data_IF_502316878757
#
_entry.id   IF_502316878757
#
_cell.length_a   1.000
_cell.length_b   1.000
_cell.length_c   1.000
_cell.angle_alpha   90.00
_cell.angle_beta   90.00
_cell.angle_gamma   90.00
#
_symmetry.space_group_name_H-M   'P 1'
#
loop_
_entity.id
_entity.type
_entity.pdbx_description
1 polymer ?
#
# COMPACT_ATOMS: atom_id res chain seq x y z
N UNK A 1 -23.16 -47.70 -34.18
CA UNK A 1 -22.30 -46.48 -33.97
C UNK A 1 -22.29 -45.34 -33.07
N UNK A 2 -21.53 -45.78 -32.00
CA UNK A 2 -21.97 -44.58 -31.12
C UNK A 2 -21.27 -43.11 -30.85
N UNK A 3 -22.25 -42.51 -31.55
CA UNK A 3 -21.28 -40.94 -31.35
C UNK A 3 -21.34 -40.16 -29.88
N UNK A 4 -20.14 -40.50 -29.05
CA UNK A 4 -19.93 -39.62 -28.22
C UNK A 4 -20.06 -38.61 -28.27
N UNK A 5 -20.94 -37.84 -27.84
CA UNK A 5 -21.20 -36.41 -28.15
C UNK A 5 -20.64 -35.22 -26.32
N UNK A 6 -19.20 -35.23 -26.62
CA UNK A 6 -18.87 -34.85 -25.56
C UNK A 6 -19.29 -32.57 -25.41
N UNK A 7 -20.07 -32.95 -24.44
CA UNK A 7 -20.61 -31.08 -24.20
C UNK A 7 -19.42 -30.18 -23.98
N UNK A 8 -19.40 -29.32 -25.21
CA UNK A 8 -18.88 -28.44 -25.32
C UNK A 8 -18.94 -27.58 -24.25
N UNK A 9 -17.71 -26.93 -23.58
CA UNK A 9 -17.55 -25.73 -22.44
C UNK A 9 -18.15 -26.33 -20.83
N UNK A 10 -17.35 -26.97 -20.05
CA UNK A 10 -17.72 -26.85 -18.56
C UNK A 10 -16.26 -26.29 -18.22
N UNK A 11 -15.99 -24.96 -18.68
CA UNK A 11 -15.26 -24.35 -17.58
C UNK A 11 -16.41 -23.15 -17.43
N UNK A 12 -16.18 -22.77 -15.97
CA UNK A 12 -17.39 -21.98 -15.52
C UNK A 12 -16.59 -20.41 -16.17
N UNK A 13 -17.26 -19.76 -16.27
CA UNK A 13 -16.84 -18.49 -17.04
C UNK A 13 -17.61 -17.83 -15.65
N UNK A 14 -17.62 -17.90 -15.01
CA UNK A 14 -18.40 -16.78 -13.70
C UNK A 14 -17.51 -17.13 -12.98
N UNK A 15 -16.21 -18.40 -12.88
CA UNK A 15 -15.17 -18.10 -12.25
C UNK A 15 -13.96 -17.12 -12.43
N UNK A 16 -14.06 -17.08 -13.67
CA UNK A 16 -13.01 -16.26 -14.36
C UNK A 16 -13.53 -14.64 -14.59
N UNK A 17 -14.80 -14.40 -14.53
CA UNK A 17 -15.15 -13.04 -14.39
C UNK A 17 -14.45 -12.77 -13.31
N UNK A 18 -15.32 -13.45 -11.78
CA UNK A 18 -14.72 -13.12 -10.48
C UNK A 18 -13.81 -12.82 -9.87
N UNK A 19 -12.73 -13.75 -10.39
CA UNK A 19 -10.88 -13.36 -10.35
C UNK A 19 -10.57 -11.89 -10.92
N UNK A 20 -11.21 -11.81 -12.02
CA UNK A 20 -10.30 -10.74 -12.99
C UNK A 20 -10.76 -9.23 -12.42
N UNK A 21 -12.66 -9.33 -11.38
CA UNK A 21 -13.27 -8.37 -10.87
C UNK A 21 -11.94 -7.87 -9.41
N UNK A 22 -12.17 -9.21 -8.57
CA UNK A 22 -11.24 -8.68 -7.19
C UNK A 22 -9.82 -8.71 -8.04
N UNK A 23 -8.87 -9.18 -8.82
CA UNK A 23 -7.61 -8.48 -9.00
C UNK A 23 -8.03 -7.32 -9.61
N UNK A 24 -8.40 -6.60 -10.29
CA UNK A 24 -9.18 -5.03 -10.34
C UNK A 24 -9.27 -4.21 -9.18
N UNK A 25 -10.00 -4.99 -8.32
CA UNK A 25 -10.08 -4.54 -7.11
C UNK A 25 -9.07 -4.23 -6.04
N UNK A 26 -8.30 -5.26 -5.99
CA UNK A 26 -6.86 -5.41 -5.12
C UNK A 26 -6.16 -4.26 -5.53
N UNK A 27 -5.95 -4.37 -7.31
CA UNK A 27 -4.87 -3.85 -7.71
C UNK A 27 -5.54 -1.69 -7.86
N UNK A 28 -6.68 -1.72 -7.50
CA UNK A 28 -6.98 -0.58 -7.24
C UNK A 28 -6.76 0.41 -5.60
N UNK A 29 -7.22 -0.63 -4.80
CA UNK A 29 -6.77 -0.52 -2.78
C UNK A 29 -4.64 -0.08 -3.51
N UNK A 30 -4.02 -1.14 -3.92
CA UNK A 30 -2.55 -0.87 -4.17
C UNK A 30 -2.44 0.67 -4.21
N UNK A 31 -2.92 0.61 -5.52
CA UNK A 31 -2.58 2.09 -6.37
C UNK A 31 -3.20 3.43 -5.31
N UNK A 32 -4.33 3.31 -4.51
CA UNK A 32 -4.15 4.38 -3.89
C UNK A 32 -3.04 4.26 -2.57
N UNK A 33 -2.72 2.90 -1.83
CA UNK A 33 -1.86 2.60 -1.00
C UNK A 33 -0.48 3.60 -1.14
N UNK A 34 0.19 3.08 -2.69
CA UNK A 34 1.01 3.89 -3.14
C UNK A 34 0.69 5.36 -3.84
N UNK A 35 -0.65 5.55 -3.66
CA UNK A 35 -0.63 7.11 -3.85
C UNK A 35 -0.64 7.76 -2.50
N UNK A 36 -0.89 7.72 -1.27
CA UNK A 36 -0.79 7.72 -0.03
C UNK A 36 0.49 8.10 0.45
N UNK A 37 1.54 6.98 0.20
CA UNK A 37 3.01 6.81 0.07
C UNK A 37 3.78 7.95 -0.75
N UNK A 38 3.15 7.94 -2.04
CA UNK A 38 3.59 9.08 -2.52
C UNK A 38 3.57 10.41 -1.89
N UNK A 39 2.37 10.81 -1.73
CA UNK A 39 2.41 12.27 -0.98
C UNK A 39 3.29 12.27 -0.04
N UNK A 40 3.20 11.24 0.99
CA UNK A 40 4.12 11.47 2.12
C UNK A 40 5.68 11.58 1.92
N UNK A 41 6.22 10.44 0.98
CA UNK A 41 7.18 10.93 0.67
C UNK A 41 7.74 12.68 -0.26
N UNK A 42 6.15 13.05 -0.91
CA UNK A 42 6.70 14.73 -1.00
C UNK A 42 6.72 15.66 0.19
N UNK A 43 6.49 15.39 1.60
CA UNK A 43 6.53 15.54 2.85
C UNK A 43 7.89 15.86 3.42
N UNK A 44 8.78 14.82 2.94
CA UNK A 44 10.05 14.46 3.35
C UNK A 44 11.03 15.43 2.71
N UNK A 45 11.27 16.73 3.01
CA UNK A 45 12.25 17.81 1.98
C UNK A 45 13.69 17.58 2.67
N UNK A 46 14.49 18.10 2.43
CA UNK A 46 16.23 17.95 2.25
C UNK A 46 16.60 18.59 3.94
N UNK A 47 15.44 19.91 4.27
CA UNK A 47 15.40 20.42 5.39
C UNK A 47 14.69 19.44 6.47
N UNK A 48 13.91 18.06 6.40
CA UNK A 48 12.98 17.95 7.57
C UNK A 48 13.99 17.24 8.47
N UNK A 49 13.20 17.43 9.67
CA UNK A 49 13.44 16.84 11.24
C UNK A 49 13.10 15.55 11.26
N UNK A 50 14.24 15.09 11.24
CA UNK A 50 14.21 13.39 11.93
C UNK A 50 14.54 12.54 13.00
N UNK A 51 14.66 13.52 14.27
CA UNK A 51 15.26 13.54 15.24
C UNK A 51 14.75 11.94 15.80
N UNK A 52 13.42 11.88 15.58
CA UNK A 52 12.39 11.09 16.59
C UNK A 52 12.12 9.88 15.48
N UNK A 53 13.51 9.49 14.45
CA UNK A 53 12.85 8.58 13.53
C UNK A 53 14.12 7.54 14.01
N UNK A 54 14.04 6.37 13.24
CA UNK A 54 15.25 6.00 12.86
C UNK A 54 16.08 6.06 11.56
N UNK A 55 15.70 6.78 11.17
CA UNK A 55 16.28 7.17 9.56
C UNK A 55 17.48 8.62 9.94
N UNK A 56 18.52 8.22 9.59
CA UNK A 56 20.24 9.82 9.61
C UNK A 56 19.60 11.02 8.66
N UNK A 57 18.82 10.62 7.54
CA UNK A 57 18.83 11.60 6.58
C UNK A 57 17.96 11.62 5.68
N UNK A 58 16.91 12.60 5.34
CA UNK A 58 16.00 12.85 4.48
C UNK A 58 15.81 11.62 3.33
N UNK A 59 17.18 11.71 2.61
CA UNK A 59 17.01 10.89 2.04
C UNK A 59 17.12 9.38 1.81
N UNK A 60 17.32 8.87 2.75
CA UNK A 60 17.24 7.49 3.46
C UNK A 60 15.73 7.49 3.48
N UNK A 61 15.13 8.18 4.21
CA UNK A 61 13.55 7.77 4.45
C UNK A 61 12.43 7.94 3.16
N UNK A 62 13.04 8.86 2.36
CA UNK A 62 12.73 8.34 0.68
C UNK A 62 12.61 7.27 -0.17
N UNK A 63 14.01 6.97 0.26
CA UNK A 63 14.63 5.96 -0.59
C UNK A 63 13.61 4.44 0.38
N UNK A 64 13.35 4.78 1.58
CA UNK A 64 12.80 3.24 1.78
C UNK A 64 11.53 3.46 1.35
N UNK A 65 10.64 5.10 1.79
CA UNK A 65 9.47 4.27 0.96
C UNK A 65 9.60 4.31 -0.71
N UNK A 66 10.48 4.47 -1.71
CA UNK A 66 10.57 4.10 -2.76
C UNK A 66 10.33 2.44 -2.98
N UNK A 67 11.41 1.71 -2.20
CA UNK A 67 11.56 0.41 -1.67
C UNK A 67 9.97 0.32 -1.68
N UNK A 68 8.96 0.69 -0.29
CA UNK A 68 7.68 0.09 -0.10
C UNK A 68 6.92 0.28 -1.00
N UNK A 69 7.18 0.95 -1.88
CA UNK A 69 6.24 1.49 -3.23
C UNK A 69 6.48 0.32 -4.89
N UNK A 70 8.02 -0.16 -4.65
CA UNK A 70 8.88 -0.53 -5.08
C UNK A 70 7.99 -2.37 -4.96
N UNK A 71 8.27 -2.61 -3.88
CA UNK A 71 7.82 -3.71 -3.16
C UNK A 71 6.06 -4.30 -3.49
N UNK A 72 5.00 -2.95 -3.37
CA UNK A 72 3.30 -3.12 -3.06
C UNK A 72 3.18 -3.20 -4.96
N UNK A 73 3.88 -2.83 -5.54
CA UNK A 73 4.29 -3.16 -7.43
C UNK A 73 4.49 -4.95 -7.36
N UNK A 74 5.05 -5.61 -6.82
CA UNK A 74 5.56 -6.85 -7.03
C UNK A 74 4.71 -8.03 -5.85
N UNK A 75 4.97 -7.54 -4.95
CA UNK A 75 4.15 -8.25 -4.30
C UNK A 75 4.00 -8.27 -2.69
N UNK A 76 2.28 -8.04 -2.69
CA UNK A 76 1.81 -6.72 -1.78
C UNK A 76 1.40 -6.88 -0.54
N UNK A 77 1.77 -8.34 -0.06
CA UNK A 77 1.38 -8.94 1.28
C UNK A 77 2.79 -8.87 2.26
N UNK A 78 3.79 -8.88 1.55
CA UNK A 78 4.88 -8.85 3.31
C UNK A 78 5.12 -7.82 3.53
N UNK A 79 4.77 -6.48 2.41
CA UNK A 79 5.75 -5.58 2.45
C UNK A 79 4.48 -4.42 3.65
N UNK A 80 2.99 -5.09 3.38
CA UNK A 80 2.22 -4.35 4.04
C UNK A 80 2.29 -4.61 5.52
N UNK A 81 2.99 -5.07 6.16
CA UNK A 81 2.77 -5.46 7.54
C UNK A 81 4.43 -4.07 8.20
N UNK A 82 4.84 -3.89 7.18
CA UNK A 82 6.49 -3.12 7.05
C UNK A 82 6.09 -1.75 7.16
N UNK A 83 4.77 -1.85 5.95
CA UNK A 83 4.48 -0.24 5.90
C UNK A 83 3.34 0.58 6.81
N UNK A 84 2.95 -0.88 7.67
CA UNK A 84 1.58 -0.25 8.48
C UNK A 84 3.06 -0.19 9.78
N UNK A 85 4.11 -0.74 10.04
CA UNK A 85 5.00 -0.18 10.90
C UNK A 85 5.59 0.88 11.43
N UNK A 86 5.23 1.97 9.61
CA UNK A 86 5.33 3.43 9.70
C UNK A 86 4.61 4.23 9.92
N UNK A 87 3.21 3.77 10.17
CA UNK A 87 1.64 4.37 10.25
C UNK A 87 1.70 3.95 11.79
N UNK A 88 2.50 3.17 12.66
CA UNK A 88 1.77 2.54 13.93
C UNK A 88 1.86 4.07 14.58
N UNK A 89 0.92 3.88 15.89
CA UNK A 89 1.16 5.11 16.93
C UNK A 89 2.82 5.41 17.23
N UNK A 90 3.15 6.22 17.66
CA UNK A 90 4.45 6.78 17.69
C UNK A 90 5.73 6.15 16.76
N UNK A 91 5.16 5.52 15.27
CA UNK A 91 5.69 5.46 13.86
C UNK A 91 6.42 6.27 13.24
N UNK A 92 7.28 6.49 12.20
CA UNK A 92 7.94 6.92 11.80
C UNK A 92 7.00 8.16 11.01
N UNK A 93 6.12 7.70 10.42
CA UNK A 93 5.71 9.20 9.74
C UNK A 93 4.84 9.57 10.64
N UNK A 94 3.95 9.27 11.89
CA UNK A 94 3.56 10.22 12.53
C UNK A 94 4.26 11.45 13.19
N UNK A 95 5.70 10.50 14.01
CA UNK A 95 6.96 11.86 14.74
C UNK A 95 7.50 12.68 13.27
N UNK A 96 7.89 12.09 12.18
CA UNK A 96 7.86 13.39 11.14
C UNK A 96 6.88 14.21 11.05
N UNK A 97 5.82 13.93 11.05
CA UNK A 97 4.59 14.99 10.86
C UNK A 97 4.41 15.52 11.97
N UNK A 98 5.04 15.13 13.26
CA UNK A 98 4.55 16.17 14.18
C UNK A 98 6.17 17.09 14.46
N UNK A 99 7.13 16.64 13.99
CA UNK A 99 8.58 17.40 13.79
C UNK A 99 8.46 18.39 12.82
N UNK A 100 7.55 18.30 11.52
CA UNK A 100 7.85 19.21 10.46
C UNK A 100 6.40 19.46 10.42
N UNK A 101 5.29 19.44 11.06
CA UNK A 101 4.41 20.44 11.17
C UNK A 101 3.60 19.95 10.39
N UNK A 102 2.82 18.93 10.04
CA UNK A 102 1.75 18.49 8.97
C UNK A 102 0.70 17.31 9.45
N UNK A 103 1.33 17.33 10.85
CA UNK A 103 0.25 16.46 11.81
C UNK A 103 -1.58 16.22 11.11
N UNK A 104 -1.94 17.35 10.61
CA UNK A 104 -3.28 17.41 10.13
C UNK A 104 -3.36 16.14 8.86
N UNK A 105 -2.38 16.79 8.34
CA UNK A 105 -2.54 15.70 6.41
C UNK A 105 -2.33 14.36 7.29
N UNK A 106 -1.30 14.10 8.23
CA UNK A 106 -0.85 12.95 8.77
C UNK A 106 -2.09 12.37 8.79
N UNK A 107 -3.18 12.52 9.71
CA UNK A 107 -4.23 11.79 10.34
C UNK A 107 -5.32 11.88 9.60
N UNK A 108 -5.24 12.68 8.18
CA UNK A 108 -6.26 12.23 7.12
C UNK A 108 -5.38 10.52 6.02
N UNK A 109 -4.06 10.93 6.20
CA UNK A 109 -3.21 9.50 5.77
C UNK A 109 -3.56 8.24 6.56
N UNK A 110 -3.59 8.12 7.99
CA UNK A 110 -3.29 7.61 8.73
C UNK A 110 -4.95 7.08 8.68
N UNK A 111 -5.79 7.19 8.57
CA UNK A 111 -7.51 7.04 8.31
C UNK A 111 -7.75 6.26 7.06
N UNK A 112 -6.83 6.93 5.79
CA UNK A 112 -7.28 6.75 4.55
C UNK A 112 -6.60 4.91 4.76
N UNK A 113 -4.88 4.75 5.33
CA UNK A 113 -4.35 3.93 5.05
C UNK A 113 -5.13 2.65 6.23
N UNK A 114 -5.44 2.69 7.51
CA UNK A 114 -5.89 1.87 7.92
C UNK A 114 -6.68 0.74 7.27
N UNK A 115 -7.93 1.81 6.23
CA UNK A 115 -9.11 1.35 5.33
C UNK A 115 -8.64 0.71 4.96
N UNK A 116 -7.36 0.65 3.46
CA UNK A 116 -6.68 -0.08 2.81
C UNK A 116 -6.18 -1.45 3.56
N UNK A 117 -5.59 -1.14 4.63
CA UNK A 117 -4.79 -2.22 5.23
C UNK A 117 -5.92 -3.13 5.82
N UNK A 118 -6.83 -2.95 6.21
CA UNK A 118 -7.97 -3.89 6.69
C UNK A 118 -8.89 -4.74 5.37
N UNK A 119 -8.96 -3.49 4.15
CA UNK A 119 -9.35 -4.40 3.05
C UNK A 119 -8.46 -5.35 2.42
N UNK A 120 -7.11 -5.27 2.62
CA UNK A 120 -5.66 -6.02 1.79
C UNK A 120 -5.34 -7.29 2.60
N UNK A 121 -5.86 -6.99 3.85
CA UNK A 121 -5.67 -8.09 4.80
C UNK A 121 -6.81 -9.18 5.06
N UNK A 122 -8.62 -8.78 4.83
CA UNK A 122 -9.20 -9.75 4.29
C UNK A 122 -9.44 -10.33 3.22
#
# INVERSE_FOLDING_TARGET
>A
MYIWELPANLYDTTSLIDMNSNREFIDSLINELISILTVIKEKITDDSDLIRTSYETPLELRKEIDRCIYQLQQSHKDILDEINFHFSPTGTFQEHSMANGWTESYGAFAARFDKLYESLNN
#
